data_IF_192319504541
#
_entry.id   IF_192319504541
#
_cell.length_a   1.000
_cell.length_b   1.000
_cell.length_c   1.000
_cell.angle_alpha   90.00
_cell.angle_beta   90.00
_cell.angle_gamma   90.00
#
_symmetry.space_group_name_H-M   'P 1'
#
loop_
_entity.id
_entity.type
_entity.pdbx_description
1 polymer ?
#
# COMPACT_ATOMS: atom_id res chain seq x y z
N UNK A 1 -41.73 -24.78 15.00
CA UNK A 1 -40.59 -25.76 15.25
C UNK A 1 -39.98 -25.24 14.06
N UNK A 2 -40.22 -25.67 12.50
CA UNK A 2 -38.67 -24.77 11.68
C UNK A 2 -39.18 -23.58 10.98
N UNK A 3 -40.32 -22.83 11.14
CA UNK A 3 -40.70 -21.20 10.78
C UNK A 3 -39.71 -21.09 12.05
N UNK A 4 -39.62 -21.15 13.47
CA UNK A 4 -39.10 -20.67 14.17
C UNK A 4 -37.41 -20.56 13.75
N UNK A 5 -36.71 -21.69 14.01
CA UNK A 5 -35.32 -21.96 13.26
C UNK A 5 -35.27 -21.17 12.41
N UNK A 6 -36.29 -21.24 10.84
CA UNK A 6 -35.92 -20.56 9.65
C UNK A 6 -35.53 -19.26 9.97
N UNK A 7 -36.69 -18.25 10.47
CA UNK A 7 -36.53 -16.66 10.66
C UNK A 7 -35.14 -16.45 11.84
N UNK A 8 -34.96 -17.35 12.79
CA UNK A 8 -33.59 -17.36 13.73
C UNK A 8 -32.61 -17.29 12.80
N UNK A 9 -31.89 -18.31 12.28
CA UNK A 9 -30.94 -18.08 10.87
C UNK A 9 -31.53 -17.23 10.07
N UNK A 10 -32.15 -16.81 9.37
CA UNK A 10 -32.56 -15.55 8.58
C UNK A 10 -31.97 -14.01 9.31
N UNK A 11 -32.28 -14.24 10.54
CA UNK A 11 -31.82 -12.90 11.97
C UNK A 11 -30.17 -12.94 12.08
N UNK A 12 -29.97 -14.41 12.31
CA UNK A 12 -28.35 -14.55 12.79
C UNK A 12 -27.89 -14.04 11.47
N UNK A 13 -28.13 -14.72 9.65
CA UNK A 13 -27.23 -14.01 9.33
C UNK A 13 -27.06 -12.96 8.23
N UNK A 14 -28.56 -12.23 8.71
CA UNK A 14 -28.42 -10.32 8.83
C UNK A 14 -27.49 -9.97 9.82
N UNK A 15 -27.74 -10.45 11.00
CA UNK A 15 -26.47 -9.48 12.03
C UNK A 15 -25.45 -9.89 11.82
N UNK A 16 -24.63 -11.27 11.38
CA UNK A 16 -23.40 -11.28 10.65
C UNK A 16 -23.43 -10.32 9.59
N UNK A 17 -23.54 -10.16 9.00
CA UNK A 17 -23.48 -9.48 7.50
C UNK A 17 -23.58 -7.85 7.23
N UNK A 18 -24.79 -7.54 8.72
CA UNK A 18 -24.73 -5.86 8.76
C UNK A 18 -23.46 -5.68 9.87
N UNK A 19 -22.90 -6.38 10.67
CA UNK A 19 -21.53 -6.40 11.82
C UNK A 19 -20.76 -6.20 10.86
N UNK A 20 -20.59 -7.21 10.11
CA UNK A 20 -19.05 -7.17 9.20
C UNK A 20 -19.11 -6.13 8.43
N UNK A 21 -20.17 -5.73 7.32
CA UNK A 21 -20.37 -4.46 6.92
C UNK A 21 -19.94 -3.27 7.73
N UNK A 22 -20.25 -3.13 8.41
CA UNK A 22 -20.11 -1.98 9.78
C UNK A 22 -18.63 -1.78 10.08
N UNK A 23 -18.26 -2.91 10.51
CA UNK A 23 -16.46 -3.46 10.97
C UNK A 23 -15.63 -3.15 9.79
N UNK A 24 -16.39 -3.07 8.68
CA UNK A 24 -15.11 -3.05 7.31
C UNK A 24 -15.06 -1.33 7.06
N UNK A 25 -16.72 -0.97 7.03
CA UNK A 25 -16.83 0.29 6.77
C UNK A 25 -15.78 1.58 7.85
N UNK A 26 -16.49 0.72 9.08
CA UNK A 26 -15.30 1.54 10.38
C UNK A 26 -13.98 1.28 10.29
N UNK A 27 -13.74 0.31 9.83
CA UNK A 27 -11.99 0.49 9.39
C UNK A 27 -11.65 1.16 8.42
N UNK A 28 -12.15 1.41 7.25
CA UNK A 28 -12.08 2.08 5.78
C UNK A 28 -12.22 3.21 6.50
N UNK A 29 -12.99 3.75 6.78
CA UNK A 29 -13.19 5.17 7.51
C UNK A 29 -11.86 5.86 8.22
N UNK A 30 -11.29 4.85 9.53
CA UNK A 30 -10.19 4.92 10.38
C UNK A 30 -9.22 5.40 9.79
N UNK A 31 -9.10 4.43 8.66
CA UNK A 31 -7.88 4.24 7.77
C UNK A 31 -7.58 5.25 7.32
N UNK A 32 -8.72 5.53 6.92
CA UNK A 32 -9.02 7.07 5.73
C UNK A 32 -8.47 8.07 6.38
N UNK A 33 -9.09 8.53 7.57
CA UNK A 33 -8.81 9.35 8.38
C UNK A 33 -7.41 9.09 8.71
N UNK A 34 -6.83 8.13 9.05
CA UNK A 34 -5.52 8.22 9.64
C UNK A 34 -4.39 8.52 8.70
N UNK A 35 -4.56 7.92 7.21
CA UNK A 35 -4.26 8.04 5.29
C UNK A 35 -4.13 9.98 5.87
N UNK A 36 -5.49 10.70 5.86
CA UNK A 36 -5.55 12.28 5.56
C UNK A 36 -5.06 12.80 7.09
N UNK A 37 -4.51 12.43 8.28
CA UNK A 37 -4.04 12.91 9.09
C UNK A 37 -2.90 13.31 9.09
N UNK A 38 -2.01 14.80 8.66
CA UNK A 38 -0.73 14.58 8.59
C UNK A 38 0.12 14.65 10.05
N UNK A 39 -0.42 14.14 11.18
CA UNK A 39 0.63 13.75 12.08
C UNK A 39 0.58 12.21 11.78
N UNK A 40 -0.18 11.55 11.17
CA UNK A 40 0.44 9.89 10.89
C UNK A 40 1.21 10.01 9.83
N UNK A 41 1.83 10.93 8.97
CA UNK A 41 3.10 10.52 8.05
C UNK A 41 3.61 10.69 9.29
N UNK A 42 4.50 9.20 9.02
CA UNK A 42 5.95 9.10 9.62
C UNK A 42 6.73 10.33 9.38
N UNK A 43 7.62 10.69 10.51
CA UNK A 43 8.81 11.84 10.24
C UNK A 43 8.91 11.97 9.18
N UNK A 44 9.10 13.21 8.63
CA UNK A 44 9.25 13.71 7.40
C UNK A 44 10.89 13.60 6.88
N UNK A 45 11.16 12.78 5.91
CA UNK A 45 12.68 11.74 5.59
C UNK A 45 12.52 10.41 6.12
N UNK A 46 11.64 9.79 6.51
CA UNK A 46 11.82 7.99 6.47
C UNK A 46 12.34 7.91 5.32
N UNK A 47 13.44 7.27 4.73
CA UNK A 47 13.88 7.12 3.55
C UNK A 47 13.37 5.46 2.89
N UNK A 48 12.22 5.04 3.34
CA UNK A 48 11.25 4.14 2.80
C UNK A 48 10.11 4.23 2.73
N UNK A 49 9.14 5.17 3.26
CA UNK A 49 7.79 5.61 2.93
C UNK A 49 7.75 5.67 2.03
N UNK A 50 8.68 7.11 1.60
CA UNK A 50 8.40 7.72 0.45
C UNK A 50 9.03 7.45 -0.81
N UNK A 51 9.57 6.42 -1.29
CA UNK A 51 9.94 5.26 -2.42
C UNK A 51 9.44 4.45 -2.44
N UNK A 52 8.33 3.75 -1.02
CA UNK A 52 7.36 3.00 -1.68
C UNK A 52 6.16 3.58 -1.82
N UNK A 53 5.55 4.75 -1.66
CA UNK A 53 4.35 4.91 -1.51
C UNK A 53 4.26 5.89 -3.08
N UNK A 54 5.32 6.52 -3.33
CA UNK A 54 5.38 7.52 -4.51
C UNK A 54 6.42 6.95 -5.79
N UNK A 55 7.24 5.71 -5.31
CA UNK A 55 8.10 5.55 -6.31
C UNK A 55 9.16 6.10 -6.18
N UNK A 56 9.33 6.87 -6.02
CA UNK A 56 10.66 7.87 -5.81
C UNK A 56 11.67 7.49 -4.80
N UNK A 57 12.28 6.66 -5.66
CA UNK A 57 13.46 6.17 -4.86
C UNK A 57 14.34 7.38 -5.70
N UNK A 58 15.47 7.92 -4.48
CA UNK A 58 16.75 8.61 -4.72
C UNK A 58 17.39 7.76 -5.57
N UNK A 59 18.29 8.83 -6.77
CA UNK A 59 18.85 8.18 -7.55
C UNK A 59 20.18 7.75 -6.99
N UNK A 60 19.81 6.31 -6.64
CA UNK A 60 21.39 5.83 -6.36
C UNK A 60 23.05 6.36 -7.04
N UNK A 61 23.38 6.82 -7.10
CA UNK A 61 24.41 6.75 -8.08
C UNK A 61 24.70 5.62 -8.41
N UNK A 62 24.93 4.72 -9.34
CA UNK A 62 25.33 3.68 -9.80
C UNK A 62 26.66 3.77 -9.99
N UNK A 63 27.68 2.52 -9.08
CA UNK A 63 29.03 2.64 -9.63
C UNK A 63 29.51 3.20 -10.50
N UNK A 64 31.00 3.54 -10.32
CA UNK A 64 31.59 4.03 -11.41
C UNK A 64 32.18 2.63 -12.57
N UNK A 65 32.14 1.28 -12.52
CA UNK A 65 31.98 0.62 -13.19
C UNK A 65 30.51 0.16 -13.85
N UNK A 66 29.82 1.22 -13.45
CA UNK A 66 28.12 1.04 -14.40
C UNK A 66 28.36 2.04 -15.62
N UNK A 67 29.08 3.22 -15.41
CA UNK A 67 29.56 3.59 -16.54
C UNK A 67 30.55 3.21 -17.61
N UNK A 68 31.19 2.07 -17.40
CA UNK A 68 32.27 1.68 -18.53
C UNK A 68 32.25 1.07 -19.63
N UNK A 69 31.44 1.08 -20.12
CA UNK A 69 31.12 -0.27 -21.13
C UNK A 69 30.85 0.37 -23.00
N UNK A 70 30.75 1.98 -22.42
CA UNK A 70 30.45 3.19 -23.82
C UNK A 70 31.95 3.49 -24.54
N UNK A 71 32.79 3.24 -23.98
CA UNK A 71 34.21 3.62 -24.60
C UNK A 71 34.81 2.76 -25.12
N UNK A 72 34.53 1.73 -25.77
CA UNK A 72 35.19 0.20 -26.70
C UNK A 72 35.25 -0.23 -27.82
N UNK A 73 34.03 0.67 -28.60
CA UNK A 73 34.01 0.65 -29.93
C UNK A 73 34.25 1.86 -30.76
N UNK A 74 35.98 1.77 -31.79
CA UNK A 74 36.27 3.22 -31.85
C UNK A 74 37.78 2.96 -32.16
N UNK A 75 37.96 2.09 -32.88
CA UNK A 75 39.04 1.44 -33.74
C UNK A 75 39.02 2.69 -35.32
N UNK A 76 40.56 3.39 -35.14
CA UNK A 76 41.73 4.25 -35.89
C UNK A 76 42.83 3.99 -35.89
N UNK A 77 43.72 3.19 -36.02
CA UNK A 77 45.02 3.17 -36.27
C UNK A 77 45.66 4.47 -37.12
N UNK A 78 46.94 4.82 -36.76
CA UNK A 78 47.86 5.36 -37.63
C UNK A 78 48.72 5.48 -36.64
#
# INVERSE_FOLDING_TARGET
MAVLLLTLKIALLAFIVGGAVALITRGIRRSRANRLDPRWKGPRGQPGYESQAFGAMPNTPLPDWAYGDDERDGDEGR
#
